data_IF_128956363217
#
_entry.id   IF_128956363217
#
_cell.length_a   1.000
_cell.length_b   1.000
_cell.length_c   1.000
_cell.angle_alpha   90.00
_cell.angle_beta   90.00
_cell.angle_gamma   90.00
#
_symmetry.space_group_name_H-M   'P 1'
#
loop_
_entity.id
_entity.type
_entity.pdbx_description
1 polymer ?
#
# COMPACT_ATOMS: atom_id res chain seq x y z
N UNK A 1 -10.25 9.32 6.75
CA UNK A 1 -11.76 9.26 7.26
C UNK A 1 -11.93 7.72 6.17
N UNK A 2 -12.65 6.28 7.03
CA UNK A 2 -13.34 5.74 6.31
C UNK A 2 -14.51 5.68 6.14
N UNK A 3 -15.66 6.48 5.05
CA UNK A 3 -17.37 6.13 4.81
C UNK A 3 -17.22 5.01 4.76
N UNK A 4 -18.87 4.61 5.82
CA UNK A 4 -19.31 3.45 5.78
C UNK A 4 -19.82 2.72 4.23
N UNK A 5 -19.41 2.61 3.66
CA UNK A 5 -19.19 1.93 1.98
C UNK A 5 -18.16 1.92 1.51
N UNK A 6 -16.91 2.81 1.97
CA UNK A 6 -15.90 2.51 1.03
C UNK A 6 -14.36 1.77 1.42
N UNK A 7 -13.42 0.80 0.61
CA UNK A 7 -12.48 -0.06 1.23
C UNK A 7 -11.58 0.48 1.33
N UNK A 8 -11.17 1.58 0.73
CA UNK A 8 -9.95 2.18 0.52
C UNK A 8 -10.28 3.53 2.03
N UNK A 9 -9.19 3.77 2.52
CA UNK A 9 -9.16 5.11 3.45
C UNK A 9 -8.61 6.42 2.39
N UNK A 10 -9.33 7.30 2.95
CA UNK A 10 -9.04 8.79 2.35
C UNK A 10 -8.35 9.87 3.08
N UNK A 11 -6.96 10.38 2.96
CA UNK A 11 -6.29 11.72 3.40
C UNK A 11 -7.66 13.03 3.22
N UNK A 12 -8.31 13.47 4.45
CA UNK A 12 -9.10 14.61 4.47
C UNK A 12 -7.99 15.48 4.80
N UNK A 13 -7.93 16.53 3.81
CA UNK A 13 -7.46 18.25 4.35
C UNK A 13 -7.93 18.90 5.60
N UNK A 14 -7.14 19.05 6.82
CA UNK A 14 -7.23 19.63 7.79
C UNK A 14 -8.04 18.92 8.67
N UNK A 15 -7.87 17.50 8.61
CA UNK A 15 -8.23 16.52 10.27
C UNK A 15 -6.14 16.46 10.40
N UNK A 16 -6.97 16.13 11.54
CA UNK A 16 -5.82 15.62 12.65
C UNK A 16 -5.23 14.49 12.39
N UNK A 17 -3.98 14.17 12.35
CA UNK A 17 -3.39 13.04 12.00
C UNK A 17 -4.14 11.75 12.98
N UNK A 18 -4.54 10.84 12.68
CA UNK A 18 -5.25 9.55 13.59
C UNK A 18 -4.47 8.09 13.24
N UNK A 19 -3.31 8.51 12.57
CA UNK A 19 -2.49 7.15 12.10
C UNK A 19 -1.02 7.60 12.08
N UNK A 20 -0.38 7.19 12.46
CA UNK A 20 1.41 7.75 12.15
C UNK A 20 2.14 6.22 11.87
N UNK A 21 2.63 5.66 11.21
CA UNK A 21 3.63 4.50 10.49
C UNK A 21 5.38 5.49 10.24
N UNK A 22 6.62 5.03 10.68
CA UNK A 22 7.43 5.32 10.50
C UNK A 22 8.01 4.22 9.00
N UNK A 23 8.52 4.87 7.70
CA UNK A 23 8.95 3.87 6.76
C UNK A 23 10.70 4.24 6.79
N UNK A 24 11.07 3.13 6.51
CA UNK A 24 12.60 2.64 6.42
C UNK A 24 13.16 2.02 4.96
N UNK A 25 13.55 2.62 4.23
CA UNK A 25 14.40 2.28 3.34
C UNK A 25 15.36 1.20 3.63
N UNK A 26 15.19 -0.10 3.60
CA UNK A 26 16.18 -1.20 3.47
C UNK A 26 16.94 -1.40 2.47
N UNK A 27 16.42 -0.88 0.90
CA UNK A 27 17.37 -1.39 0.05
C UNK A 27 16.12 -1.26 -1.90
N UNK A 28 17.00 -1.07 -2.33
CA UNK A 28 16.25 -1.13 -3.94
C UNK A 28 16.95 -2.10 -4.43
N UNK A 29 16.24 -3.28 -5.74
CA UNK A 29 16.87 -3.78 -6.30
C UNK A 29 16.20 -3.82 -7.78
N UNK A 30 17.06 -4.26 -8.75
CA UNK A 30 15.84 -4.00 -10.34
C UNK A 30 15.36 -5.85 -9.64
N UNK A 31 13.88 -6.08 -10.68
CA UNK A 31 13.35 -6.88 -10.81
C UNK A 31 13.30 -7.00 -11.99
N UNK A 32 12.85 -8.74 -12.81
CA UNK A 32 12.41 -8.47 -14.06
C UNK A 32 10.79 -7.80 -13.86
N UNK A 33 11.00 -7.19 -15.21
CA UNK A 33 9.26 -6.25 -15.63
C UNK A 33 8.45 -7.95 -15.55
N UNK A 34 7.75 -8.05 -14.05
CA UNK A 34 6.32 -8.60 -14.15
C UNK A 34 5.37 -8.09 -14.58
N UNK A 35 4.34 -8.40 -15.31
CA UNK A 35 3.39 -7.62 -16.20
C UNK A 35 2.56 -6.60 -15.06
N UNK A 36 2.85 -5.68 -15.55
CA UNK A 36 1.95 -4.49 -14.86
C UNK A 36 3.16 -4.00 -12.94
N UNK A 37 4.83 -4.83 -13.27
CA UNK A 37 4.97 -4.24 -11.91
C UNK A 37 6.24 -3.42 -12.88
N UNK A 38 6.80 -2.57 -11.65
CA UNK A 38 8.26 -1.69 -12.29
C UNK A 38 9.51 -2.30 -12.60
N UNK A 39 10.40 -2.36 -12.50
CA UNK A 39 11.68 -2.62 -13.06
C UNK A 39 12.34 -2.57 -11.44
N UNK A 40 11.93 -1.35 -10.95
CA UNK A 40 12.69 -1.63 -9.67
C UNK A 40 11.49 -1.92 -8.22
N UNK A 41 12.37 -2.72 -7.48
CA UNK A 41 11.33 -2.97 -6.14
C UNK A 41 12.41 -2.55 -5.07
N UNK A 42 11.13 -1.68 -3.89
CA UNK A 42 12.15 -1.14 -2.99
C UNK A 42 11.69 -2.24 -1.92
N UNK A 43 12.79 -2.78 -0.45
CA UNK A 43 12.12 -3.50 0.54
C UNK A 43 12.30 -2.40 1.89
N UNK A 44 10.83 -2.25 2.33
CA UNK A 44 10.53 -0.94 3.22
C UNK A 44 10.48 -1.87 4.61
N UNK A 45 11.03 -1.17 5.69
CA UNK A 45 10.25 -1.70 7.33
C UNK A 45 9.39 -1.27 8.31
N UNK A 46 8.38 -1.05 7.57
CA UNK A 46 7.12 -0.43 8.54
C UNK A 46 7.03 -0.29 10.03
N UNK A 47 6.75 0.82 10.72
CA UNK A 47 6.98 0.46 12.15
C UNK A 47 5.71 1.41 12.15
N UNK A 48 5.04 0.86 12.41
CA UNK A 48 3.34 1.59 12.61
C UNK A 48 3.01 1.20 14.63
N UNK A 49 3.01 3.15 14.76
CA UNK A 49 2.40 3.50 16.21
C UNK A 49 1.32 3.15 16.41
N UNK A 50 0.45 2.70 15.04
CA UNK A 50 -0.63 2.67 15.61
C UNK A 50 -1.70 1.74 14.71
N UNK A 51 -2.31 0.91 15.23
CA UNK A 51 -3.04 -0.25 13.95
C UNK A 51 -4.52 0.31 13.35
N UNK A 52 -4.74 1.46 13.01
CA UNK A 52 -5.97 1.24 12.34
C UNK A 52 -6.17 0.10 11.10
N UNK A 53 -6.97 -0.17 10.32
CA UNK A 53 -7.47 -0.49 8.92
C UNK A 53 -6.87 0.12 7.90
N UNK A 54 -6.30 -0.85 7.10
CA UNK A 54 -5.47 -0.73 6.03
C UNK A 54 -4.16 0.61 6.55
N UNK A 55 -3.86 0.88 7.25
CA UNK A 55 -2.75 2.07 7.74
C UNK A 55 -2.01 1.96 6.96
N UNK A 56 -0.96 0.95 6.88
CA UNK A 56 0.22 0.51 6.16
C UNK A 56 0.20 0.71 4.30
N UNK A 57 -1.15 0.16 4.04
CA UNK A 57 -1.19 0.28 2.53
C UNK A 57 -1.69 1.63 2.15
N UNK A 58 -2.54 2.50 2.88
CA UNK A 58 -2.91 3.64 2.83
C UNK A 58 -1.86 4.85 2.79
N UNK A 59 -0.78 4.47 3.80
CA UNK A 59 0.51 5.48 4.16
C UNK A 59 1.32 5.23 3.00
N UNK A 60 1.64 3.76 2.77
CA UNK A 60 2.56 4.08 0.97
C UNK A 60 2.22 4.05 0.26
N UNK A 61 0.81 4.01 -0.36
CA UNK A 61 0.44 4.57 -1.47
C UNK A 61 0.24 6.22 -1.56
N UNK A 62 -0.28 6.58 0.14
CA UNK A 62 -0.10 8.06 0.01
C UNK A 62 1.60 8.61 -0.37
N UNK A 63 2.50 8.06 -0.09
CA UNK A 63 3.93 8.31 -0.56
C UNK A 63 4.09 8.29 -2.13
N UNK A 64 3.32 7.46 -2.81
CA UNK A 64 3.45 7.17 -4.13
C UNK A 64 3.95 5.84 -4.18
N UNK A 65 4.52 5.09 -3.14
CA UNK A 65 5.01 3.70 -3.28
C UNK A 65 4.42 2.94 -2.75
N UNK A 66 3.17 2.25 -3.54
CA UNK A 66 2.36 1.09 -3.14
C UNK A 66 2.98 0.23 -2.94
N UNK A 67 2.22 -0.93 -1.88
CA UNK A 67 3.08 -2.37 -2.05
C UNK A 67 2.74 -3.08 -3.03
N UNK A 68 3.67 -3.81 -3.57
CA UNK A 68 3.60 -4.68 -4.79
C UNK A 68 2.36 -5.56 -4.82
N UNK A 69 1.30 -5.79 -5.67
CA UNK A 69 0.34 -6.77 -6.02
C UNK A 69 -1.22 -5.70 -4.73
N UNK A 70 -0.95 -4.44 -4.45
CA UNK A 70 -1.89 -4.55 -3.49
C UNK A 70 -3.06 -4.24 -3.90
N UNK A 71 -4.27 -4.84 -3.49
CA UNK A 71 -6.05 -4.77 -4.09
C UNK A 71 -6.49 -3.73 -4.12
N UNK A 72 -6.09 -3.15 -3.26
CA UNK A 72 -7.02 -2.04 -2.32
C UNK A 72 -6.05 -0.51 -2.98
N UNK A 73 -5.29 -0.25 -2.85
CA UNK A 73 -4.61 0.97 -3.51
C UNK A 73 -3.87 0.75 -4.86
N UNK A 74 -3.67 1.72 -5.69
CA UNK A 74 -4.41 2.68 -5.47
C UNK A 74 -5.54 2.61 -6.05
N UNK A 75 -5.97 1.61 -6.47
CA UNK A 75 -7.24 1.40 -7.18
C UNK A 75 -7.67 -0.31 -6.33
N UNK A 76 -9.29 -0.32 -6.13
CA UNK A 76 -9.68 -1.53 -5.39
C UNK A 76 -9.81 -2.34 -6.89
N UNK A 77 -9.15 -3.30 -6.78
CA UNK A 77 -9.17 -4.56 -7.88
C UNK A 77 -9.75 -6.33 -7.10
N UNK A 78 -10.54 -6.89 -8.01
CA UNK A 78 -11.22 -8.19 -7.57
C UNK A 78 -10.16 -9.08 -8.71
N UNK A 79 -9.02 -9.42 -7.46
CA UNK A 79 -7.85 -10.94 -8.30
C UNK A 79 -8.84 -11.74 -8.36
N UNK A 80 -8.49 -12.45 -9.58
CA UNK A 80 -8.60 -13.91 -9.53
C UNK A 80 -8.14 -14.61 -8.20
N UNK A 81 -8.83 -15.65 -7.40
CA UNK A 81 -8.11 -16.00 -6.49
C UNK A 81 -7.23 -17.50 -6.49
N UNK A 82 -7.81 -17.39 -7.39
CA UNK A 82 -6.82 -18.54 -8.47
C UNK A 82 -5.73 -18.54 -9.37
N UNK A 83 -5.26 -17.06 -9.28
CA UNK A 83 -4.11 -16.27 -9.91
C UNK A 83 -3.08 -16.43 -9.03
N UNK A 84 -2.39 -17.45 -9.21
CA UNK A 84 -1.09 -17.45 -8.20
C UNK A 84 0.62 -16.26 -8.69
N UNK A 85 -0.04 -16.52 -9.54
CA UNK A 85 1.30 -15.18 -10.32
C UNK A 85 1.23 -14.01 -9.94
N UNK A 86 0.39 -13.82 -8.77
CA UNK A 86 0.05 -12.65 -8.05
C UNK A 86 -0.35 -12.76 -6.84
N UNK A 87 0.57 -13.37 -6.11
CA UNK A 87 0.35 -13.88 -4.40
C UNK A 87 -0.08 -12.99 -3.85
N UNK A 88 -0.64 -12.67 -2.52
CA UNK A 88 -1.09 -11.82 -1.90
C UNK A 88 -0.39 -10.98 -0.75
#
# INVERSE_FOLDING_TARGET
VKERGAMAAREVAGAEPNSETRVELLGVRTAPALAGTPPLLARYRLLPRTGRTHQLRAHMNGLGLPLLGDPLYPHVTDPDPTDYRRPL
#
